data_IF_397564358423
#
_entry.id   IF_397564358423
#
_cell.length_a   1.000
_cell.length_b   1.000
_cell.length_c   1.000
_cell.angle_alpha   90.00
_cell.angle_beta   90.00
_cell.angle_gamma   90.00
#
_symmetry.space_group_name_H-M   'P 1'
#
loop_
_entity.id
_entity.type
_entity.pdbx_description
1 polymer ?
#
# COMPACT_ATOMS: atom_id res chain seq x y z
N UNK A 1 -44.53 3.28 -50.32
CA UNK A 1 -45.58 3.57 -51.32
C UNK A 1 -45.11 2.64 -51.99
N UNK A 2 -45.77 2.06 -52.58
CA UNK A 2 -46.40 1.03 -53.63
C UNK A 2 -45.55 -0.68 -53.21
N UNK A 3 -46.61 -1.74 -53.15
CA UNK A 3 -46.46 -2.65 -53.42
C UNK A 3 -46.53 -3.41 -54.54
N UNK A 4 -45.70 -4.40 -54.85
CA UNK A 4 -45.95 -5.26 -56.25
C UNK A 4 -45.82 -6.88 -55.24
N UNK A 5 -47.27 -7.83 -55.72
CA UNK A 5 -47.53 -8.56 -54.88
C UNK A 5 -46.94 -9.61 -55.81
N UNK A 6 -46.47 -10.73 -54.88
CA UNK A 6 -46.76 -12.36 -55.30
C UNK A 6 -47.22 -13.04 -54.32
N UNK A 7 -48.64 -13.60 -54.30
CA UNK A 7 -49.59 -14.31 -53.76
C UNK A 7 -48.87 -15.52 -53.42
N UNK A 8 -49.14 -16.22 -52.24
CA UNK A 8 -49.02 -17.57 -51.69
C UNK A 8 -49.56 -17.33 -50.77
N UNK A 9 -51.01 -18.18 -51.01
CA UNK A 9 -52.10 -18.21 -50.05
C UNK A 9 -52.01 -18.77 -48.70
N UNK A 10 -51.32 -19.60 -48.59
CA UNK A 10 -51.17 -20.65 -47.80
C UNK A 10 -50.13 -21.16 -46.39
N UNK A 11 -49.22 -19.66 -45.83
CA UNK A 11 -48.90 -19.94 -44.78
C UNK A 11 -49.35 -18.60 -43.32
N UNK A 12 -49.85 -19.68 -42.49
CA UNK A 12 -50.40 -19.11 -41.28
C UNK A 12 -49.40 -18.42 -40.68
N UNK A 13 -49.08 -16.39 -40.66
CA UNK A 13 -48.63 -16.00 -39.40
C UNK A 13 -48.97 -16.60 -37.95
N UNK A 14 -48.02 -17.62 -37.97
CA UNK A 14 -47.86 -17.55 -36.21
C UNK A 14 -46.98 -16.91 -36.01
N UNK A 15 -47.41 -15.72 -35.40
CA UNK A 15 -46.74 -14.93 -33.85
C UNK A 15 -45.53 -14.68 -33.62
N UNK A 16 -44.78 -13.71 -33.87
CA UNK A 16 -43.52 -13.16 -33.74
C UNK A 16 -43.39 -12.63 -31.91
N UNK A 17 -44.88 -12.74 -31.08
CA UNK A 17 -45.22 -12.42 -29.85
C UNK A 17 -44.30 -13.52 -28.92
N UNK A 18 -44.39 -14.73 -29.36
CA UNK A 18 -43.60 -15.35 -28.31
C UNK A 18 -42.31 -15.01 -28.03
N UNK A 19 -41.38 -15.48 -29.09
CA UNK A 19 -40.19 -14.82 -29.29
C UNK A 19 -39.40 -13.52 -28.62
N UNK A 20 -40.86 -12.75 -28.40
CA UNK A 20 -40.22 -11.29 -28.03
C UNK A 20 -40.47 -11.70 -26.58
N UNK A 21 -41.18 -12.11 -25.97
CA UNK A 21 -41.62 -12.24 -24.38
C UNK A 21 -40.13 -13.07 -23.86
N UNK A 22 -39.76 -14.21 -24.50
CA UNK A 22 -38.44 -14.49 -24.22
C UNK A 22 -37.55 -14.20 -24.45
N UNK A 23 -36.71 -13.07 -25.36
CA UNK A 23 -35.43 -12.06 -25.39
C UNK A 23 -36.38 -10.95 -24.12
N UNK A 24 -37.43 -10.99 -23.79
CA UNK A 24 -37.44 -9.28 -22.60
C UNK A 24 -37.21 -10.45 -21.44
N UNK A 25 -37.77 -11.30 -20.94
CA UNK A 25 -37.58 -12.25 -20.02
C UNK A 25 -36.31 -13.04 -20.06
N UNK A 26 -35.76 -12.99 -21.02
CA UNK A 26 -33.94 -13.03 -20.67
C UNK A 26 -33.04 -12.51 -20.57
N UNK A 27 -33.84 -10.94 -20.74
CA UNK A 27 -33.31 -9.09 -20.47
C UNK A 27 -33.49 -9.09 -18.92
N UNK A 28 -34.28 -9.89 -18.14
CA UNK A 28 -34.45 -9.32 -16.68
C UNK A 28 -34.34 -10.46 -15.94
N UNK A 29 -33.49 -11.61 -16.81
CA UNK A 29 -32.73 -12.90 -14.89
C UNK A 29 -31.28 -12.84 -15.14
N UNK A 30 -30.79 -11.74 -15.98
CA UNK A 30 -29.43 -11.15 -14.98
C UNK A 30 -30.08 -10.96 -13.46
N UNK A 31 -29.63 -11.74 -12.83
CA UNK A 31 -29.72 -11.14 -11.07
C UNK A 31 -28.23 -10.09 -11.44
N UNK A 32 -29.35 -8.91 -11.41
CA UNK A 32 -28.25 -7.65 -11.18
C UNK A 32 -28.10 -7.70 -8.96
N UNK A 33 -26.74 -8.76 -9.10
CA UNK A 33 -26.49 -8.54 -8.09
C UNK A 33 -26.05 -6.74 -7.53
N UNK A 34 -27.13 -6.64 -6.92
CA UNK A 34 -27.07 -5.14 -6.37
C UNK A 34 -25.84 -4.65 -6.39
N UNK A 35 -24.95 -3.90 -6.58
CA UNK A 35 -23.41 -3.77 -5.93
C UNK A 35 -23.56 -3.05 -5.17
N UNK A 36 -22.93 -3.17 -4.06
CA UNK A 36 -23.20 -2.11 -2.48
C UNK A 36 -22.57 -0.78 -3.23
N UNK A 37 -23.08 0.07 -2.57
CA UNK A 37 -23.09 1.19 -2.46
C UNK A 37 -22.76 2.58 -1.64
N UNK A 38 -22.65 3.55 -1.98
CA UNK A 38 -22.71 4.66 -0.33
C UNK A 38 -22.04 4.12 0.76
N UNK A 39 -21.10 3.79 0.80
CA UNK A 39 -20.03 3.38 1.70
C UNK A 39 -20.37 2.23 2.69
N UNK A 40 -20.73 1.22 2.23
CA UNK A 40 -21.06 0.35 2.33
C UNK A 40 -20.46 -1.26 1.79
N UNK A 41 -19.72 -1.57 0.61
CA UNK A 41 -19.47 -2.10 0.23
C UNK A 41 -17.81 -2.62 0.99
N UNK A 42 -17.64 -3.78 1.55
CA UNK A 42 -17.23 -4.54 2.09
C UNK A 42 -15.81 -5.25 1.21
N UNK A 43 -14.72 -5.92 2.04
CA UNK A 43 -13.88 -6.11 1.33
C UNK A 43 -13.89 -7.15 0.23
N UNK A 44 -13.53 -7.22 -1.10
CA UNK A 44 -13.34 -8.01 -1.92
C UNK A 44 -15.03 -8.15 -2.86
N UNK A 45 -15.88 -6.89 -2.04
CA UNK A 45 -16.84 -6.16 -3.01
C UNK A 45 -16.86 -5.28 -3.97
N UNK A 46 -17.81 -5.64 -5.16
CA UNK A 46 -17.19 -4.75 -6.18
C UNK A 46 -17.27 -2.84 -5.88
N UNK A 47 -16.85 -2.46 -6.44
CA UNK A 47 -16.97 -1.20 -6.42
C UNK A 47 -16.31 -0.02 -7.72
N UNK A 48 -17.23 0.92 -8.17
CA UNK A 48 -16.89 1.38 -8.78
C UNK A 48 -16.34 2.88 -8.75
N UNK A 49 -16.35 3.37 -7.63
CA UNK A 49 -15.90 4.50 -6.99
C UNK A 49 -15.06 4.71 -5.48
N UNK A 50 -14.11 5.39 -5.03
CA UNK A 50 -13.78 5.12 -3.45
C UNK A 50 -14.76 5.21 -2.73
N UNK A 51 -15.91 6.10 -3.04
CA UNK A 51 -16.99 6.39 -1.93
C UNK A 51 -17.80 5.07 -1.77
N UNK A 52 -17.86 3.75 -2.79
CA UNK A 52 -18.78 3.18 -2.53
C UNK A 52 -18.14 1.78 -1.10
N UNK A 53 -16.91 1.57 -1.23
CA UNK A 53 -16.18 0.99 0.09
C UNK A 53 -16.65 1.70 1.56
N UNK A 54 -16.83 0.63 2.27
CA UNK A 54 -16.67 1.06 3.58
C UNK A 54 -15.56 1.70 4.35
N UNK A 55 -15.39 2.62 5.62
CA UNK A 55 -14.67 3.21 6.06
C UNK A 55 -13.64 2.52 6.28
N UNK A 56 -12.12 3.37 5.82
CA UNK A 56 -10.80 2.23 6.22
C UNK A 56 -10.46 1.18 4.91
N UNK A 57 -11.66 0.77 4.09
CA UNK A 57 -11.45 0.43 2.79
C UNK A 57 -11.32 1.14 1.53
N UNK A 58 -10.53 0.67 0.55
CA UNK A 58 -10.18 1.59 -0.61
C UNK A 58 -10.60 0.69 -2.34
N UNK A 59 -11.06 1.22 -3.13
CA UNK A 59 -11.48 0.58 -4.05
C UNK A 59 -10.62 0.63 -5.09
N UNK A 60 -9.69 -0.54 -5.44
CA UNK A 60 -8.74 -0.78 -5.87
C UNK A 60 -9.16 -1.92 -7.14
N UNK A 61 -7.78 -2.25 -8.41
CA UNK A 61 -7.65 -3.32 -9.34
C UNK A 61 -6.52 -3.96 -8.75
N UNK A 62 -6.66 -5.26 -9.49
CA UNK A 62 -5.33 -6.12 -9.69
C UNK A 62 -5.42 -6.69 -10.76
N UNK A 63 -4.67 -5.85 -11.98
CA UNK A 63 -4.59 -5.75 -13.41
C UNK A 63 -3.11 -7.22 -13.51
N UNK A 64 -2.44 -7.33 -12.60
CA UNK A 64 -1.33 -8.52 -12.32
C UNK A 64 -1.97 -9.84 -12.67
N UNK A 65 -3.62 -10.12 -11.66
CA UNK A 65 -4.50 -11.09 -11.78
C UNK A 65 -5.04 -11.25 -12.70
N UNK A 66 -5.00 -10.50 -13.92
CA UNK A 66 -6.65 -10.64 -15.04
C UNK A 66 -7.51 -9.86 -14.27
N UNK A 67 -7.57 -9.55 -13.13
CA UNK A 67 -8.59 -8.59 -12.55
C UNK A 67 -9.43 -7.81 -13.37
N UNK A 68 -10.43 -7.58 -13.93
CA UNK A 68 -10.25 -6.14 -14.31
C UNK A 68 -11.46 -5.03 -13.70
N UNK A 69 -12.36 -5.79 -12.99
CA UNK A 69 -13.26 -5.13 -12.16
C UNK A 69 -12.25 -4.52 -10.72
N UNK A 70 -13.17 -3.48 -10.05
CA UNK A 70 -12.46 -3.09 -9.78
C UNK A 70 -13.29 -3.46 -8.26
N UNK A 71 -12.76 -3.75 -7.14
CA UNK A 71 -12.85 -4.29 -6.05
C UNK A 71 -12.43 -3.48 -4.27
N UNK A 72 -13.47 -3.56 -3.25
CA UNK A 72 -12.91 -3.11 -1.94
C UNK A 72 -11.47 -3.56 -1.18
N UNK A 73 -11.06 -2.92 -1.50
CA UNK A 73 -9.65 -3.65 -0.74
C UNK A 73 -9.30 -2.60 0.87
N UNK A 74 -8.57 -3.45 1.45
CA UNK A 74 -8.29 -2.80 2.75
C UNK A 74 -6.64 -1.46 2.51
N UNK A 75 -7.51 -0.34 3.10
CA UNK A 75 -6.73 1.05 2.74
C UNK A 75 -6.10 1.49 4.37
N UNK A 76 -6.21 0.87 5.59
CA UNK A 76 -6.22 1.53 6.79
C UNK A 76 -5.83 0.25 7.67
N UNK A 77 -4.52 0.09 8.39
CA UNK A 77 -4.21 -0.41 9.73
C UNK A 77 -5.79 -0.86 10.92
N UNK A 78 -5.56 -1.30 11.81
CA UNK A 78 -6.47 -1.93 13.06
C UNK A 78 -5.33 -1.24 13.91
N UNK A 79 -5.84 -0.56 14.88
CA UNK A 79 -4.65 -0.17 15.74
C UNK A 79 -5.72 -1.06 17.30
N UNK A 80 -5.40 -2.09 18.14
CA UNK A 80 -6.20 -2.42 18.97
C UNK A 80 -5.53 -1.85 20.29
N UNK A 81 -5.70 -0.44 20.46
CA UNK A 81 -4.55 0.57 21.65
C UNK A 81 -4.72 -0.43 23.03
N UNK A 82 -5.75 -0.86 23.52
CA UNK A 82 -6.11 -1.85 24.69
C UNK A 82 -5.31 -3.03 24.62
N UNK A 83 -4.50 -3.66 23.50
CA UNK A 83 -3.59 -4.39 23.15
C UNK A 83 -2.03 -4.06 23.22
N UNK A 84 -1.89 -2.59 22.38
CA UNK A 84 -0.99 -2.62 22.82
C UNK A 84 -0.03 -1.57 23.89
N UNK A 85 -1.31 -1.17 24.43
CA UNK A 85 -0.59 -0.33 25.44
C UNK A 85 -0.20 -1.31 26.64
N UNK A 86 1.22 -1.24 27.36
CA UNK A 86 1.89 -1.81 28.13
C UNK A 86 2.90 -3.05 27.33
N UNK A 87 2.58 -3.03 25.84
CA UNK A 87 3.43 -3.84 25.33
C UNK A 87 4.92 -3.27 25.03
N UNK A 88 6.11 -4.00 25.26
CA UNK A 88 7.27 -3.89 24.64
C UNK A 88 7.21 -3.36 23.24
N UNK A 89 7.53 -2.08 22.75
CA UNK A 89 7.73 -2.07 21.28
C UNK A 89 7.95 -3.01 20.26
N UNK A 90 9.07 -3.95 20.70
CA UNK A 90 9.67 -4.64 20.10
C UNK A 90 8.67 -6.31 20.04
N UNK A 91 7.42 -5.94 20.39
CA UNK A 91 6.79 -7.32 20.57
C UNK A 91 5.19 -7.10 19.71
N UNK A 92 5.32 -5.92 18.51
CA UNK A 92 4.50 -5.60 17.54
C UNK A 92 4.81 -5.26 16.44
N UNK A 93 4.18 -5.70 15.27
CA UNK A 93 4.53 -5.66 13.93
C UNK A 93 3.41 -4.87 13.20
N UNK A 94 4.91 -3.66 12.63
CA UNK A 94 4.14 -2.93 12.11
C UNK A 94 4.43 -2.84 10.38
N UNK A 95 3.61 -1.78 9.72
CA UNK A 95 3.89 -1.44 8.08
C UNK A 95 5.01 -0.48 8.14
N UNK A 96 5.54 -0.91 7.51
CA UNK A 96 6.82 0.31 6.97
C UNK A 96 7.04 0.54 5.27
N UNK A 97 6.93 1.76 4.76
CA UNK A 97 7.88 1.65 3.40
C UNK A 97 8.59 2.17 2.86
N UNK A 98 9.05 1.53 1.56
CA UNK A 98 10.46 1.46 1.38
C UNK A 98 10.06 2.81 0.45
N UNK A 99 11.59 3.56 0.56
CA UNK A 99 11.63 5.24 -0.12
C UNK A 99 10.53 5.28 -0.05
N UNK A 100 9.59 5.93 1.27
CA UNK A 100 8.28 6.54 1.52
C UNK A 100 8.08 7.72 0.94
N UNK A 101 9.16 8.63 0.11
CA UNK A 101 9.07 10.12 -0.55
C UNK A 101 9.08 9.63 -1.87
N UNK A 102 9.42 8.49 -2.63
CA UNK A 102 9.35 8.20 -3.93
C UNK A 102 8.22 8.05 -4.63
N UNK A 103 7.61 9.15 -4.76
CA UNK A 103 5.51 9.03 -4.77
C UNK A 103 5.31 9.27 -6.68
N UNK A 104 4.79 8.85 -7.06
CA UNK A 104 4.19 8.28 -8.33
C UNK A 104 4.19 9.81 -9.22
N UNK A 105 3.90 10.37 -8.61
CA UNK A 105 2.86 12.16 -8.89
C UNK A 105 3.61 13.38 -8.44
N UNK A 106 5.03 12.62 -7.61
CA UNK A 106 5.68 14.09 -6.89
C UNK A 106 5.70 14.84 -8.00
N UNK A 107 5.76 16.01 -7.86
CA UNK A 107 6.63 17.26 -8.74
C UNK A 107 7.91 17.11 -9.12
N UNK A 108 8.37 17.18 -9.89
CA UNK A 108 9.35 17.16 -10.80
C UNK A 108 10.40 18.56 -10.83
N UNK A 109 11.58 18.85 -10.38
CA UNK A 109 12.48 19.78 -10.28
C UNK A 109 12.06 20.78 -11.21
N UNK A 110 11.82 22.11 -11.28
CA UNK A 110 12.29 22.93 -12.78
C UNK A 110 12.56 23.09 -13.84
N UNK A 111 12.45 22.17 -15.17
CA UNK A 111 13.42 21.95 -15.95
C UNK A 111 13.72 20.85 -16.42
N UNK A 112 13.51 20.12 -15.29
CA UNK A 112 14.11 18.76 -15.27
C UNK A 112 13.65 17.47 -15.40
N UNK A 113 13.12 16.46 -16.47
CA UNK A 113 12.77 15.43 -16.31
C UNK A 113 12.99 14.69 -15.00
N UNK A 114 11.77 14.10 -14.18
CA UNK A 114 12.11 12.93 -13.30
C UNK A 114 12.42 11.64 -13.99
N UNK A 115 13.13 10.84 -13.96
CA UNK A 115 13.72 9.75 -14.63
C UNK A 115 14.50 8.74 -13.46
N UNK A 116 13.45 8.07 -12.50
CA UNK A 116 13.77 7.34 -11.43
C UNK A 116 12.30 5.83 -11.08
N UNK A 117 12.74 5.60 -10.04
CA UNK A 117 11.26 4.15 -10.12
C UNK A 117 10.51 4.86 -9.12
N UNK A 118 9.24 4.70 -8.56
CA UNK A 118 8.60 5.22 -7.95
C UNK A 118 8.24 4.22 -6.93
N UNK A 119 7.89 4.30 -5.28
CA UNK A 119 7.86 3.19 -4.63
C UNK A 119 6.84 3.34 -3.66
N UNK A 120 5.79 4.78 -4.10
CA UNK A 120 5.01 4.54 -3.26
C UNK A 120 3.57 5.73 -4.10
N UNK A 121 2.32 6.28 -3.76
CA UNK A 121 1.65 6.86 -4.19
C UNK A 121 1.20 7.77 -3.36
N UNK A 122 1.11 7.49 -2.30
CA UNK A 122 0.26 8.61 -1.25
C UNK A 122 1.55 9.44 -0.57
N UNK A 123 1.43 10.47 -0.17
CA UNK A 123 2.42 11.47 0.71
C UNK A 123 2.70 10.71 1.77
N UNK A 124 3.64 10.91 2.82
CA UNK A 124 4.14 10.49 4.10
C UNK A 124 3.01 10.94 4.91
N UNK A 125 2.21 11.80 4.75
CA UNK A 125 1.38 12.15 5.70
C UNK A 125 0.43 11.53 5.55
N UNK A 126 0.02 10.81 4.39
CA UNK A 126 -0.89 9.63 4.10
C UNK A 126 -0.29 8.06 4.65
N UNK A 127 0.55 8.20 4.26
CA UNK A 127 1.12 6.82 5.07
C UNK A 127 0.91 6.48 6.13
N UNK A 128 0.69 7.87 6.73
CA UNK A 128 1.08 7.57 8.67
C UNK A 128 -0.11 7.91 8.78
N UNK A 129 -1.16 8.16 8.06
CA UNK A 129 -2.81 8.61 8.46
C UNK A 129 -3.63 6.67 8.18
N UNK A 130 -2.65 6.08 7.30
CA UNK A 130 -3.41 5.15 7.09
C UNK A 130 -2.61 3.87 7.95
N UNK A 131 -1.77 4.22 8.40
CA UNK A 131 -1.42 3.29 9.77
C UNK A 131 0.19 2.79 9.40
N UNK A 132 0.71 3.40 8.40
CA UNK A 132 2.16 3.03 8.55
C UNK A 132 3.09 3.33 9.82
N UNK A 133 4.08 3.07 10.01
CA UNK A 133 4.83 3.61 11.66
C UNK A 133 6.01 3.14 11.38
N UNK A 134 6.62 3.07 10.06
CA UNK A 134 8.43 2.53 9.76
C UNK A 134 8.55 3.72 8.48
N UNK A 135 9.26 4.43 8.04
CA UNK A 135 9.47 5.23 7.17
C UNK A 135 10.93 4.97 6.31
N UNK A 136 11.66 4.20 5.07
CA UNK A 136 12.51 3.86 4.52
C UNK A 136 13.26 5.31 4.16
N UNK A 137 13.86 6.20 4.06
CA UNK A 137 14.67 7.37 3.24
C UNK A 137 15.79 7.23 2.72
N UNK A 138 16.19 7.47 1.70
CA UNK A 138 17.56 7.68 1.27
C UNK A 138 18.01 9.47 1.07
N UNK A 139 18.94 9.61 2.15
CA UNK A 139 18.71 10.70 2.30
C UNK A 139 20.89 11.31 1.42
N UNK A 140 20.97 12.09 1.20
CA UNK A 140 22.14 12.61 0.20
C UNK A 140 22.58 14.19 0.38
N UNK A 141 23.39 14.76 0.43
CA UNK A 141 24.20 15.67 0.07
C UNK A 141 23.67 16.22 -0.89
N UNK A 142 22.93 17.27 -1.43
CA UNK A 142 22.83 17.64 -3.03
C UNK A 142 22.23 18.95 -2.46
N UNK A 143 23.00 20.24 -3.80
CA UNK A 143 22.70 21.35 -4.09
C UNK A 143 22.66 22.18 -2.37
N UNK A 144 23.62 21.86 -1.81
CA UNK A 144 23.98 22.52 -0.71
C UNK A 144 23.11 22.14 0.71
N UNK A 145 22.21 21.15 0.61
CA UNK A 145 21.58 20.93 1.58
C UNK A 145 21.08 19.45 1.68
N UNK A 146 20.29 18.47 2.55
CA UNK A 146 19.89 17.58 2.54
C UNK A 146 18.66 17.04 1.43
N UNK A 147 18.60 16.25 0.94
CA UNK A 147 18.11 15.71 0.02
C UNK A 147 17.03 14.14 0.02
N UNK A 148 16.28 13.85 -0.32
CA UNK A 148 15.67 12.84 -1.16
C UNK A 148 15.85 12.47 -2.41
N UNK A 149 16.65 11.45 -2.65
CA UNK A 149 17.11 10.85 -3.81
C UNK A 149 17.12 9.66 -4.33
N UNK A 150 16.32 9.30 -4.81
CA UNK A 150 16.12 7.22 -5.61
C UNK A 150 17.01 7.21 -6.37
N UNK A 151 18.64 7.13 -6.20
CA UNK A 151 19.41 7.15 -6.65
C UNK A 151 20.48 5.77 -6.58
N UNK A 152 21.67 5.93 -7.25
CA UNK A 152 22.66 5.03 -6.98
C UNK A 152 24.27 5.44 -6.85
N UNK A 153 25.18 4.58 -6.44
CA UNK A 153 26.28 5.06 -6.37
C UNK A 153 26.80 5.91 -5.08
N UNK A 154 26.00 6.19 -4.15
CA UNK A 154 26.22 7.16 -3.37
C UNK A 154 25.99 8.96 -3.65
N UNK A 155 25.12 8.60 -4.75
CA UNK A 155 25.22 9.90 -5.50
C UNK A 155 24.25 10.62 -5.47
N UNK A 156 23.26 11.83 -5.71
CA UNK A 156 21.96 12.25 -5.84
C UNK A 156 22.34 13.69 -6.95
N UNK A 157 21.26 12.75 -8.51
CA UNK A 157 21.30 13.23 -9.33
C UNK A 157 20.09 14.20 -9.77
N UNK A 158 19.99 15.72 -10.29
CA UNK A 158 18.65 16.27 -10.75
C UNK A 158 17.62 15.77 -11.14
N UNK A 159 18.02 14.49 -11.95
CA UNK A 159 16.69 14.19 -12.59
C UNK A 159 16.49 12.25 -11.50
N UNK A 160 16.83 12.47 -10.69
CA UNK A 160 16.56 11.31 -9.74
C UNK A 160 16.15 11.48 -8.06
N UNK A 161 16.26 13.08 -8.24
CA UNK A 161 15.91 14.26 -6.61
C UNK A 161 14.35 14.08 -6.62
N UNK A 162 13.57 14.13 -5.71
CA UNK A 162 12.79 14.37 -5.14
C UNK A 162 12.00 15.94 -4.81
N UNK A 163 12.85 16.03 -3.10
CA UNK A 163 12.83 17.56 -2.66
C UNK A 163 13.82 17.46 -1.35
N UNK A 164 14.11 18.61 -1.01
CA UNK A 164 14.34 18.67 0.21
C UNK A 164 13.82 17.72 1.27
N UNK A 165 14.83 17.00 2.33
CA UNK A 165 14.30 15.97 3.05
C UNK A 165 13.24 16.78 4.68
N UNK A 166 13.92 17.97 4.73
CA UNK A 166 12.97 18.85 6.07
C UNK A 166 11.56 18.75 5.59
N UNK A 167 11.11 18.32 4.12
CA UNK A 167 10.05 18.90 3.54
C UNK A 167 8.83 17.60 4.62
N UNK A 168 9.94 16.40 4.10
CA UNK A 168 9.04 14.97 4.65
C UNK A 168 9.00 15.30 6.22
N UNK A 169 10.05 15.21 7.10
CA UNK A 169 10.31 15.68 8.11
C UNK A 169 9.45 16.66 8.39
N UNK A 170 8.96 17.79 8.33
CA UNK A 170 8.03 18.11 8.67
C UNK A 170 6.50 17.61 8.58
N UNK A 171 6.30 16.75 7.47
CA UNK A 171 5.35 15.65 7.80
C UNK A 171 4.92 15.20 9.03
N UNK A 172 6.28 14.31 9.03
CA UNK A 172 6.47 13.49 10.46
C UNK A 172 6.09 14.28 11.72
N UNK A 173 6.88 15.69 11.52
CA UNK A 173 6.34 16.53 13.14
C UNK A 173 5.22 16.76 12.81
N UNK A 174 4.22 17.42 12.05
CA UNK A 174 2.99 17.50 12.07
C UNK A 174 2.40 16.13 12.77
N UNK A 175 2.41 15.35 11.78
CA UNK A 175 1.83 13.79 12.40
C UNK A 175 2.09 13.16 13.92
N UNK A 176 3.06 13.52 14.35
CA UNK A 176 3.54 13.08 15.97
C UNK A 176 2.85 14.07 16.75
N UNK A 177 2.98 15.60 16.29
CA UNK A 177 2.36 16.60 17.32
C UNK A 177 0.34 16.45 17.02
N UNK A 178 0.20 16.13 16.02
CA UNK A 178 -1.50 16.07 15.79
C UNK A 178 -2.09 14.52 16.90
N UNK A 179 -1.16 13.62 16.23
CA UNK A 179 -0.94 12.36 17.44
C UNK A 179 -0.61 12.13 18.50
N UNK A 180 -0.45 12.33 19.47
CA UNK A 180 0.34 12.42 20.58
C UNK A 180 0.43 10.90 21.35
N UNK A 181 -0.20 9.89 20.84
CA UNK A 181 -0.17 8.85 21.21
C UNK A 181 0.49 7.65 20.52
N UNK A 182 1.11 8.01 19.08
CA UNK A 182 1.62 7.30 18.30
C UNK A 182 3.47 7.74 17.87
N UNK A 183 3.57 6.29 17.47
CA UNK A 183 5.34 6.23 17.52
C UNK A 183 6.09 6.17 15.75
N UNK A 184 6.39 7.00 15.46
CA UNK A 184 7.28 6.79 14.31
C UNK A 184 8.68 6.19 13.97
N UNK A 185 9.39 4.83 13.03
CA UNK A 185 10.14 4.70 13.09
C UNK A 185 11.02 5.28 11.80
N UNK A 186 12.34 5.84 11.41
CA UNK A 186 12.79 6.04 10.08
C UNK A 186 14.42 5.66 10.19
N UNK A 187 14.20 4.82 8.90
CA UNK A 187 15.43 3.96 8.78
C UNK A 187 15.83 4.85 7.44
N UNK A 188 17.60 5.20 7.55
CA UNK A 188 18.22 6.01 6.78
C UNK A 188 19.17 5.29 5.75
N UNK A 189 19.40 5.14 4.59
CA UNK A 189 19.93 5.02 3.48
C UNK A 189 20.90 6.25 4.07
N UNK A 190 22.32 6.22 4.70
CA UNK A 190 22.73 7.63 4.87
C UNK A 190 23.68 7.51 3.66
N UNK A 191 23.87 8.93 2.63
CA UNK A 191 24.80 9.00 2.13
C UNK A 191 24.86 10.83 2.45
N UNK A 192 24.73 11.49 3.76
CA UNK A 192 25.48 12.50 3.99
C UNK A 192 26.37 12.36 4.96
N UNK A 193 27.25 13.67 4.48
CA UNK A 193 28.89 13.75 4.58
C UNK A 193 28.82 15.34 5.43
N UNK A 194 27.59 15.59 5.08
CA UNK A 194 27.97 16.85 5.85
C UNK A 194 28.13 16.62 7.50
N UNK A 195 29.05 17.05 8.09
CA UNK A 195 29.16 17.14 9.52
C UNK A 195 27.72 17.83 10.45
N UNK A 196 27.23 16.82 11.50
CA UNK A 196 26.12 16.91 12.05
C UNK A 196 25.16 17.33 11.18
N UNK A 197 25.43 17.07 9.83
CA UNK A 197 23.80 17.43 8.79
C UNK A 197 22.88 16.64 9.27
N UNK A 198 22.75 15.30 9.62
CA UNK A 198 21.23 14.66 10.04
C UNK A 198 20.59 15.19 11.53
N UNK A 199 21.85 15.33 11.77
CA UNK A 199 20.92 15.93 13.56
C UNK A 199 20.35 17.47 13.42
N UNK A 200 21.14 18.09 12.80
CA UNK A 200 20.96 19.37 12.53
C UNK A 200 19.61 19.85 11.80
N UNK A 201 19.25 18.71 10.74
CA UNK A 201 17.93 18.59 10.07
C UNK A 201 17.05 18.08 11.06
N UNK A 202 16.80 16.63 11.54
CA UNK A 202 15.79 16.94 12.24
C UNK A 202 15.62 17.66 13.73
N UNK A 203 16.82 18.15 13.85
CA UNK A 203 16.57 19.82 14.75
C UNK A 203 15.39 20.73 14.42
N UNK A 204 16.07 21.28 13.05
CA UNK A 204 15.48 22.37 12.49
C UNK A 204 14.13 21.97 11.90
N UNK A 205 13.74 20.71 11.41
CA UNK A 205 12.13 19.67 11.42
C UNK A 205 11.53 19.94 12.94
N UNK A 206 12.25 20.31 13.61
CA UNK A 206 11.41 20.15 15.20
C UNK A 206 11.24 18.61 15.95
N UNK A 207 11.88 17.50 15.33
CA UNK A 207 11.31 16.25 15.73
C UNK A 207 12.48 15.84 16.91
N UNK A 208 13.45 17.00 17.64
CA UNK A 208 14.65 16.22 18.43
C UNK A 208 13.53 16.27 19.74
N UNK A 209 12.46 16.76 20.08
CA UNK A 209 11.80 16.78 20.80
C UNK A 209 11.21 15.40 21.30
N UNK A 210 11.09 14.71 20.17
CA UNK A 210 10.15 13.35 19.92
C UNK A 210 11.43 12.22 20.21
N UNK A 211 12.68 12.72 20.28
CA UNK A 211 14.04 11.42 19.75
C UNK A 211 14.27 10.88 20.92
N UNK A 212 14.10 9.42 20.02
CA UNK A 212 14.06 8.40 21.35
C UNK A 212 15.83 8.41 21.54
N UNK A 213 16.55 8.64 22.76
CA UNK A 213 18.24 8.41 22.83
C UNK A 213 19.18 7.10 22.41
N UNK A 214 19.90 6.84 21.83
CA UNK A 214 20.88 5.71 21.69
C UNK A 214 21.04 5.43 23.20
N UNK A 215 21.61 5.54 23.73
CA UNK A 215 21.71 5.75 25.81
C UNK A 215 20.54 4.83 26.18
N UNK A 216 19.25 4.83 25.96
CA UNK A 216 18.13 4.26 26.27
C UNK A 216 18.04 2.80 25.65
N UNK A 217 18.45 2.62 24.19
CA UNK A 217 18.30 1.69 23.60
C UNK A 217 18.49 0.31 23.84
N UNK A 218 17.84 -0.79 24.00
CA UNK A 218 18.13 -1.81 24.81
C UNK A 218 19.58 -2.45 24.05
N UNK A 219 20.00 -3.37 24.81
CA UNK A 219 21.06 -4.04 24.19
C UNK A 219 21.05 -5.67 24.25
N UNK A 220 21.84 -6.54 23.48
CA UNK A 220 22.01 -8.30 23.35
C UNK A 220 20.48 -8.46 23.46
N UNK A 221 19.41 -8.00 23.06
CA UNK A 221 18.26 -8.41 21.85
C UNK A 221 17.17 -8.60 23.17
N UNK A 222 17.33 -7.13 24.58
CA UNK A 222 16.50 -7.38 25.25
C UNK A 222 15.33 -6.45 24.76
N UNK A 223 13.91 -6.58 25.54
CA UNK A 223 13.05 -6.01 25.12
C UNK A 223 13.07 -4.45 25.27
N UNK A 224 12.51 -3.79 24.51
CA UNK A 224 11.95 -1.95 24.15
C UNK A 224 11.34 -1.89 25.50
N UNK A 225 11.33 -0.33 25.80
CA UNK A 225 10.32 0.37 26.65
C UNK A 225 8.92 0.08 25.86
N UNK A 226 8.00 -0.39 26.96
CA UNK A 226 6.66 -0.38 26.43
C UNK A 226 6.53 0.91 25.77
N UNK A 227 5.67 0.50 24.83
CA UNK A 227 4.96 2.02 24.06
C UNK A 227 3.79 2.99 24.58
N UNK A 228 3.54 2.64 26.13
CA UNK A 228 3.11 3.09 27.03
C UNK A 228 4.00 4.42 27.33
N UNK A 229 5.20 3.79 27.73
CA UNK A 229 6.65 4.67 28.42
C UNK A 229 7.17 5.44 27.45
N UNK A 230 6.94 4.74 26.36
CA UNK A 230 7.57 5.88 24.96
C UNK A 230 6.64 6.76 24.74
N UNK A 231 5.49 6.26 24.79
CA UNK A 231 4.34 7.82 24.95
C UNK A 231 4.22 8.69 26.10
N UNK A 232 4.71 8.20 27.39
CA UNK A 232 4.80 9.21 28.20
C UNK A 232 6.24 10.44 28.39
N UNK A 233 6.67 9.56 28.13
CA UNK A 233 8.33 10.15 27.64
C UNK A 233 8.30 10.78 26.54
N UNK A 234 7.56 11.47 26.15
CA UNK A 234 7.55 11.74 24.57
C UNK A 234 8.43 11.43 24.14
N UNK A 235 9.09 10.06 23.80
CA UNK A 235 10.14 9.68 23.14
C UNK A 235 9.79 8.57 22.09
N UNK A 236 9.04 9.28 20.84
CA UNK A 236 7.94 8.92 20.01
C UNK A 236 8.95 8.86 18.55
N UNK A 237 9.68 8.84 18.70
CA UNK A 237 10.33 8.86 17.01
C UNK A 237 12.13 7.84 17.05
N UNK A 238 11.57 7.48 16.70
CA UNK A 238 13.20 6.26 16.50
C UNK A 238 13.42 6.12 15.20
N UNK A 239 15.22 6.81 14.82
CA UNK A 239 15.68 7.00 13.78
C UNK A 239 17.19 5.74 13.68
N UNK A 240 16.77 5.53 12.84
CA UNK A 240 18.46 4.77 12.36
C UNK A 240 19.12 5.12 11.26
N UNK A 241 20.26 4.46 11.06
CA UNK A 241 21.03 4.97 10.28
C UNK A 241 22.44 3.98 9.78
N UNK A 242 22.57 4.03 7.93
CA UNK A 242 23.25 2.72 7.39
C UNK A 242 24.63 3.21 7.60
N UNK A 243 24.81 4.27 7.88
CA UNK A 243 26.89 4.69 8.52
C UNK A 243 26.55 4.57 9.97
N UNK A 244 27.93 3.72 10.55
CA UNK A 244 28.10 3.27 11.50
C UNK A 244 28.52 4.63 12.02
N UNK A 245 29.09 5.89 11.51
CA UNK A 245 29.80 7.07 12.11
C UNK A 245 28.98 7.87 12.98
N UNK A 246 27.91 7.69 12.66
CA UNK A 246 26.73 8.76 13.11
C UNK A 246 26.30 8.22 14.29
N UNK A 247 26.52 7.32 15.05
CA UNK A 247 26.53 7.09 15.95
C UNK A 247 27.14 7.79 17.13
N UNK A 248 28.35 7.40 17.23
CA UNK A 248 29.46 8.38 17.72
C UNK A 248 29.25 9.44 17.54
N UNK A 249 28.47 9.95 16.16
CA UNK A 249 29.45 11.31 16.22
C UNK A 249 27.48 11.88 16.15
N UNK A 250 27.11 11.73 15.72
CA UNK A 250 25.67 12.38 15.95
C UNK A 250 24.46 12.16 16.88
N UNK A 251 24.63 10.96 17.37
CA UNK A 251 23.52 10.18 18.22
C UNK A 251 22.65 9.30 17.72
N UNK A 252 23.06 8.96 16.21
CA UNK A 252 21.80 8.32 15.79
C UNK A 252 22.40 7.04 15.70
N UNK A 253 21.08 5.93 15.83
CA UNK A 253 21.35 4.68 16.31
C UNK A 253 21.65 4.12 14.62
N UNK A 254 23.45 3.27 15.03
CA UNK A 254 23.75 2.76 13.56
C UNK A 254 22.56 1.23 13.77
N UNK A 255 22.23 0.92 12.15
CA UNK A 255 20.93 0.39 12.19
C UNK A 255 21.35 -0.93 12.79
N UNK A 256 22.39 -1.55 11.99
CA UNK A 256 23.12 -3.31 11.98
C UNK A 256 23.61 -3.71 13.58
N UNK A 257 23.35 -2.71 14.54
CA UNK A 257 23.33 -2.99 16.32
C UNK A 257 22.06 -3.43 16.69
N UNK A 258 21.03 -2.52 16.37
CA UNK A 258 19.14 -2.74 16.61
C UNK A 258 18.51 -3.67 15.88
N UNK A 259 18.99 -3.97 14.44
CA UNK A 259 17.74 -4.97 13.79
C UNK A 259 19.02 -5.77 12.91
N UNK A 260 18.34 -7.17 13.02
CA UNK A 260 18.53 -8.21 11.65
C UNK A 260 17.43 -7.96 10.59
N UNK A 261 17.99 -7.90 8.95
CA UNK A 261 17.62 -7.63 8.00
C UNK A 261 17.55 -8.48 7.21
N UNK A 262 16.98 -8.72 6.32
CA UNK A 262 16.66 -9.71 4.96
C UNK A 262 17.00 -9.02 3.61
N UNK A 263 17.36 -9.50 3.16
CA UNK A 263 17.78 -9.08 1.74
C UNK A 263 17.01 -8.72 1.10
N UNK A 264 17.17 -7.47 0.16
CA UNK A 264 16.01 -6.56 -0.54
C UNK A 264 16.08 -7.21 -1.88
N UNK A 265 15.17 -7.11 -2.71
CA UNK A 265 14.79 -6.65 -4.17
C UNK A 265 14.81 -8.06 -4.42
N UNK A 266 15.23 -8.45 -5.59
CA UNK A 266 15.05 -9.97 -6.40
C UNK A 266 15.48 -11.49 -5.57
N UNK A 267 16.84 -10.84 -4.73
CA UNK A 267 17.12 -11.83 -3.96
C UNK A 267 16.43 -12.60 -2.64
N UNK A 268 15.47 -11.23 -1.79
CA UNK A 268 15.05 -10.97 -0.87
C UNK A 268 13.63 -11.38 -1.08
N UNK A 269 13.15 -11.21 -1.72
CA UNK A 269 11.99 -12.02 -2.18
C UNK A 269 11.67 -13.84 -2.81
N UNK A 270 12.95 -14.36 -3.23
CA UNK A 270 12.86 -15.44 -3.92
C UNK A 270 12.00 -16.73 -2.55
N UNK A 271 11.26 -16.83 -3.65
CA UNK A 271 9.78 -18.09 -2.52
C UNK A 271 11.23 -19.61 -2.17
N UNK A 272 10.65 -19.17 -0.89
CA UNK A 272 10.75 -20.20 0.50
C UNK A 272 12.76 -20.23 0.86
N UNK A 273 13.08 -19.02 0.37
CA UNK A 273 14.14 -18.52 1.01
C UNK A 273 14.17 -16.86 1.72
N UNK A 274 15.17 -17.19 2.36
CA UNK A 274 15.24 -15.47 3.01
C UNK A 274 16.41 -15.16 3.52
N UNK A 275 17.29 -14.80 2.96
CA UNK A 275 18.79 -14.59 3.16
C UNK A 275 19.12 -13.06 3.98
N UNK A 276 19.42 -13.05 4.90
CA UNK A 276 20.61 -12.00 5.65
C UNK A 276 20.71 -11.19 4.49
N UNK A 277 20.96 -9.70 4.87
CA UNK A 277 21.59 -8.53 4.41
C UNK A 277 23.15 -8.93 4.93
N UNK A 278 24.19 -8.87 4.12
CA UNK A 278 25.81 -8.33 4.41
C UNK A 278 25.77 -8.33 5.48
N UNK A 279 25.20 -6.57 5.93
CA UNK A 279 25.82 -5.91 6.97
C UNK A 279 25.01 -6.36 8.12
N UNK A 280 23.93 -7.28 7.90
CA UNK A 280 23.41 -7.56 8.97
C UNK A 280 23.84 -8.77 9.38
N UNK A 281 23.57 -9.23 10.68
CA UNK A 281 23.67 -10.46 11.28
C UNK A 281 23.12 -11.01 11.03
N UNK A 282 23.09 -12.82 10.85
CA UNK A 282 22.12 -13.65 10.64
C UNK A 282 20.62 -13.71 11.37
N UNK A 283 19.70 -13.30 10.86
CA UNK A 283 18.37 -13.55 11.18
C UNK A 283 17.95 -14.56 12.27
N UNK A 284 18.41 -15.50 12.96
CA UNK A 284 18.07 -16.04 14.03
C UNK A 284 19.02 -15.46 15.15
N UNK A 285 20.17 -14.34 14.75
CA UNK A 285 20.73 -13.70 15.63
C UNK A 285 19.87 -12.97 17.18
N UNK A 286 20.35 -13.30 18.04
CA UNK A 286 19.67 -12.67 19.19
C UNK A 286 20.38 -11.76 19.88
N UNK A 287 21.73 -11.32 19.57
CA UNK A 287 21.63 -9.49 19.38
C UNK A 287 21.77 -8.45 19.41
N UNK A 288 20.56 -8.60 18.49
CA UNK A 288 19.40 -7.36 18.33
C UNK A 288 18.00 -7.84 18.61
N UNK A 289 17.39 -7.28 18.88
CA UNK A 289 15.70 -7.04 19.03
C UNK A 289 14.71 -6.33 18.36
N UNK A 290 14.99 -6.39 16.89
CA UNK A 290 14.21 -6.21 16.04
C UNK A 290 14.39 -6.66 15.15
N UNK A 291 13.67 -7.10 14.01
CA UNK A 291 13.65 -7.84 12.43
C UNK A 291 12.76 -6.59 11.54
N UNK A 292 13.55 -6.14 11.04
CA UNK A 292 12.98 -5.56 9.49
C UNK A 292 12.89 -6.49 8.46
N UNK A 293 11.57 -6.97 8.07
CA UNK A 293 11.71 -7.82 6.78
C UNK A 293 11.27 -7.05 5.42
N UNK A 294 12.03 -6.66 4.46
CA UNK A 294 12.36 -6.51 3.04
C UNK A 294 11.36 -7.01 2.10
N UNK A 295 10.09 -6.84 2.06
CA UNK A 295 8.96 -7.29 0.85
C UNK A 295 9.13 -6.22 -0.02
N UNK A 296 9.68 -6.37 -1.35
CA UNK A 296 9.53 -5.56 -2.32
C UNK A 296 10.95 -6.02 -3.54
N UNK A 297 10.36 -6.21 -4.83
CA UNK A 297 11.39 -6.66 -5.91
C UNK A 297 12.70 -5.42 -6.17
N UNK A 298 13.49 -5.94 -6.39
CA UNK A 298 14.54 -4.84 -7.36
C UNK A 298 14.01 -3.22 -8.09
N UNK A 299 13.10 -3.81 -8.91
CA UNK A 299 12.27 -3.01 -9.62
C UNK A 299 10.67 -2.67 -9.01
N UNK A 300 10.40 -1.22 -8.54
CA UNK A 300 8.98 -1.64 -8.41
C UNK A 300 7.97 -1.45 -9.25
N UNK A 301 7.23 -2.05 -9.12
CA UNK A 301 6.17 -2.10 -10.66
C UNK A 301 4.92 -2.34 -10.08
N UNK A 302 4.38 -1.00 -10.20
CA UNK A 302 2.75 -0.14 -9.05
C UNK A 302 1.27 -1.66 -9.78
N UNK A 303 1.19 -1.94 -11.23
CA UNK A 303 0.51 -2.87 -11.73
C UNK A 303 0.73 -4.56 -10.91
N UNK A 304 1.89 -4.77 -10.49
CA UNK A 304 2.39 -6.15 -9.76
C UNK A 304 2.07 -5.94 -8.19
N UNK A 305 2.46 -4.47 -7.92
CA UNK A 305 2.35 -4.86 -6.47
C UNK A 305 1.20 -5.15 -5.77
N UNK A 306 -0.40 -5.49 -6.08
CA UNK A 306 -1.24 -5.76 -5.46
C UNK A 306 -1.38 -6.96 -5.90
N UNK A 307 -0.34 -7.96 -6.48
CA UNK A 307 -0.15 -9.39 -6.51
C UNK A 307 0.59 -9.95 -5.30
N UNK A 308 1.66 -8.82 -5.20
CA UNK A 308 2.72 -9.05 -4.64
C UNK A 308 2.63 -8.60 -2.63
N UNK A 309 1.76 -7.73 -2.47
CA UNK A 309 0.99 -8.01 -1.21
C UNK A 309 -0.23 -8.88 -1.12
N UNK A 310 -0.04 -9.56 -1.53
CA UNK A 310 -1.72 -10.91 -1.37
C UNK A 310 -0.65 -12.19 -0.99
N UNK A 311 -1.59 -13.46 -1.36
CA UNK A 311 -0.34 -14.84 -0.94
C UNK A 311 0.95 -14.80 -1.12
N UNK A 312 1.73 -14.40 -1.61
CA UNK A 312 3.01 -13.74 -2.22
C UNK A 312 4.18 -13.77 -0.56
N UNK A 313 3.06 -12.21 0.23
CA UNK A 313 3.78 -11.85 0.87
C UNK A 313 3.82 -12.48 1.96
N UNK A 314 2.62 -13.03 2.63
CA UNK A 314 1.69 -14.17 3.20
C UNK A 314 2.89 -15.34 3.54
N UNK A 315 3.48 -16.19 2.31
CA UNK A 315 4.28 -17.11 2.02
C UNK A 315 5.46 -16.91 2.70
N UNK A 316 6.47 -15.47 2.00
CA UNK A 316 7.31 -15.02 2.30
C UNK A 316 7.75 -14.18 4.09
N UNK A 317 6.59 -13.86 4.75
CA UNK A 317 6.16 -13.47 5.75
C UNK A 317 6.94 -14.70 6.63
N UNK A 318 6.05 -16.47 6.04
CA UNK A 318 6.31 -17.37 7.27
C UNK A 318 7.26 -17.83 6.54
N UNK A 319 8.00 -17.46 5.98
CA UNK A 319 9.62 -17.89 5.52
C UNK A 319 10.52 -17.74 6.07
N UNK A 320 10.43 -16.24 6.09
CA UNK A 320 11.28 -15.15 7.45
C UNK A 320 10.89 -15.26 8.53
N UNK A 321 9.59 -15.39 9.18
CA UNK A 321 9.72 -16.05 10.49
C UNK A 321 10.31 -17.64 10.73
N UNK A 322 10.34 -18.52 9.81
CA UNK A 322 11.24 -19.89 10.38
C UNK A 322 12.63 -19.21 10.22
N UNK A 323 13.16 -18.47 8.94
CA UNK A 323 14.60 -18.48 9.42
C UNK A 323 15.24 -17.41 10.25
N UNK A 324 14.68 -16.58 10.74
CA UNK A 324 14.92 -15.87 12.17
C UNK A 324 14.22 -16.80 13.35
N UNK A 325 14.35 -18.10 13.19
CA UNK A 325 13.99 -18.82 14.65
C UNK A 325 12.62 -18.70 15.22
N UNK A 326 11.76 -18.65 14.16
CA UNK A 326 10.48 -18.38 15.12
C UNK A 326 10.28 -17.14 15.67
N UNK A 327 10.55 -15.89 14.87
CA UNK A 327 10.29 -14.54 15.32
C UNK A 327 9.74 -13.75 14.06
N UNK A 328 8.78 -13.31 14.40
CA UNK A 328 8.33 -12.71 13.55
C UNK A 328 8.53 -11.27 13.29
N UNK A 329 8.47 -10.92 11.92
CA UNK A 329 9.29 -8.68 11.97
C UNK A 329 8.67 -8.17 12.38
N UNK A 330 8.98 -7.54 13.08
CA UNK A 330 8.83 -6.13 13.73
C UNK A 330 8.33 -5.07 12.50
N UNK A 331 8.96 -4.91 11.39
CA UNK A 331 8.45 -3.80 10.53
C UNK A 331 8.38 -5.35 9.22
N UNK A 332 7.54 -4.55 8.46
CA UNK A 332 7.44 -4.97 6.77
C UNK A 332 7.77 -3.80 6.05
N UNK A 333 8.36 -3.77 5.42
CA UNK A 333 9.04 -3.10 4.64
C UNK A 333 8.28 -3.59 2.89
N UNK A 334 7.62 -2.73 2.22
CA UNK A 334 6.78 -2.70 1.16
C UNK A 334 6.86 -1.67 0.22
N UNK A 335 6.80 -1.33 -1.02
CA UNK A 335 6.61 -0.36 -1.87
C UNK A 335 4.98 -0.46 -2.21
N UNK A 336 3.93 0.36 -2.71
CA UNK A 336 3.02 0.85 -2.59
C UNK A 336 2.02 -0.02 -2.30
N UNK A 337 2.01 0.57 -0.75
CA UNK A 337 1.15 -0.34 0.52
C UNK A 337 0.20 -0.33 0.11
N UNK A 338 -0.49 0.17 -0.52
CA UNK A 338 -2.00 0.31 -0.52
C UNK A 338 -2.71 -0.46 -1.40
N UNK A 339 -1.75 -1.48 -2.04
CA UNK A 339 -1.86 -2.21 -3.31
C UNK A 339 -1.83 -3.04 -3.25
N UNK A 340 -3.36 -4.72 -2.95
CA UNK A 340 -3.37 -5.58 -3.02
C UNK A 340 -4.56 -5.78 -3.50
N UNK A 341 -4.94 -7.42 -3.82
CA UNK A 341 -6.08 -8.18 -3.88
C UNK A 341 -6.97 -8.25 -3.14
N UNK A 342 -6.99 -7.60 -1.72
CA UNK A 342 -8.58 -8.16 -0.52
C UNK A 342 -7.30 -7.60 0.56
N UNK A 343 -7.17 -7.83 1.73
CA UNK A 343 -6.69 -7.52 2.65
C UNK A 343 -5.35 -6.77 2.62
N UNK A 344 -3.93 -6.96 1.86
CA UNK A 344 -2.99 -6.02 2.27
C UNK A 344 -2.01 -6.71 2.94
N UNK A 345 -1.08 -5.67 2.79
CA UNK A 345 -0.03 -5.51 3.82
C UNK A 345 -0.94 -5.62 5.28
N UNK A 346 -1.76 -4.63 5.18
CA UNK A 346 -2.67 -4.48 6.72
C UNK A 346 -3.10 -5.40 7.34
N UNK A 347 -3.80 -6.47 6.44
CA UNK A 347 -4.46 -7.61 7.03
C UNK A 347 -3.05 -8.75 7.81
N UNK A 348 -1.97 -8.76 7.07
CA UNK A 348 -1.09 -9.46 7.47
C UNK A 348 -0.13 -9.04 8.76
N UNK A 349 -0.03 -7.58 8.94
CA UNK A 349 0.38 -7.26 10.18
C UNK A 349 -0.69 -7.95 10.90
N UNK A 350 -1.86 -7.45 10.94
CA UNK A 350 -3.17 -7.84 11.81
C UNK A 350 -2.85 -8.97 12.10
N UNK A 351 -2.74 -10.43 11.58
CA UNK A 351 -2.76 -12.03 11.65
C UNK A 351 -0.94 -12.07 12.56
N UNK A 352 -0.05 -11.66 12.14
CA UNK A 352 1.01 -11.75 12.93
C UNK A 352 0.55 -11.15 14.28
N UNK A 353 0.36 -9.86 15.00
CA UNK A 353 0.03 -9.27 15.96
C UNK A 353 -0.86 -9.92 16.50
N UNK A 354 -2.00 -10.48 15.98
CA UNK A 354 -2.98 -11.55 16.53
C UNK A 354 -2.46 -13.00 17.24
N UNK A 355 -1.49 -13.39 16.21
CA UNK A 355 -0.75 -14.49 16.63
C UNK A 355 -0.03 -14.55 17.71
N UNK A 356 0.83 -13.40 17.24
CA UNK A 356 1.69 -12.84 18.54
C UNK A 356 1.01 -12.78 20.09
N UNK A 357 0.18 -11.66 19.92
CA UNK A 357 -0.24 -11.52 21.10
C UNK A 357 -1.21 -12.27 22.74
N UNK A 358 -1.89 -12.74 21.41
CA UNK A 358 -3.35 -13.76 21.65
C UNK A 358 -3.69 -15.15 21.36
N UNK A 359 -2.52 -15.37 20.43
CA UNK A 359 -2.70 -16.84 19.55
C UNK A 359 -4.03 -16.69 18.95
N UNK A 360 -4.32 -16.02 18.37
CA UNK A 360 -5.76 -15.50 17.28
C UNK A 360 -5.18 -15.30 15.84
N UNK A 361 -6.44 -15.39 15.16
CA UNK A 361 -5.50 -15.48 13.65
C UNK A 361 -5.84 -14.15 13.03
N UNK A 362 -6.13 -13.31 13.51
CA UNK A 362 -5.98 -11.58 13.64
C UNK A 362 -6.05 -10.83 14.73
N UNK A 363 -5.66 -9.65 14.98
CA UNK A 363 -5.25 -9.09 16.36
C UNK A 363 -6.94 -8.31 16.87
N UNK A 364 -7.82 -8.37 15.82
CA UNK A 364 -8.93 -8.05 16.46
C UNK A 364 -9.56 -8.79 16.77
N UNK A 365 -9.82 -9.90 16.55
CA UNK A 365 -9.84 -11.44 17.35
C UNK A 365 -9.39 -11.28 18.79
N UNK A 366 -8.85 -10.47 19.41
CA UNK A 366 -8.29 -10.56 20.83
C UNK A 366 -9.35 -10.31 21.52
N UNK A 367 -8.97 -10.78 22.94
CA UNK A 367 -10.24 -10.68 24.02
C UNK A 367 -8.85 -9.91 25.44
N UNK A 368 -9.06 -8.93 25.90
CA UNK A 368 -8.42 -8.25 26.92
C UNK A 368 -8.69 -9.04 28.11
N UNK A 369 -7.50 -9.38 28.51
CA UNK A 369 -7.72 -10.31 29.89
C UNK A 369 -7.98 -12.41 29.72
N UNK A 370 -8.16 -12.22 28.92
CA UNK A 370 -8.82 -12.96 28.30
C UNK A 370 -6.96 -14.40 28.30
N UNK A 371 -7.37 -15.88 27.82
CA UNK A 371 -6.08 -16.34 27.97
C UNK A 371 -5.94 -16.56 26.33
N UNK A 372 -4.38 -16.59 26.57
CA UNK A 372 -3.69 -16.96 24.71
C UNK A 372 -4.34 -18.18 24.39
N UNK A 373 -4.77 -17.89 23.15
CA UNK A 373 -5.95 -18.68 22.04
C UNK A 373 -7.19 -18.13 22.46
N UNK A 374 -8.05 -17.49 23.01
CA UNK A 374 -9.14 -17.52 23.20
C UNK A 374 -9.86 -16.04 22.69
N UNK A 375 -10.18 -16.74 21.43
CA UNK A 375 -10.46 -15.79 20.41
C UNK A 375 -11.75 -15.60 20.50
N UNK A 376 -12.52 -14.02 20.38
CA UNK A 376 -13.85 -13.77 20.04
C UNK A 376 -14.20 -14.31 18.67
N UNK A 377 -15.13 -15.27 18.12
CA UNK A 377 -16.04 -15.55 17.16
C UNK A 377 -15.69 -13.92 16.18
N UNK A 378 -14.95 -13.53 15.68
CA UNK A 378 -15.15 -12.94 14.66
C UNK A 378 -15.28 -13.44 13.02
N UNK A 379 -16.28 -13.48 13.12
CA UNK A 379 -16.40 -13.87 11.49
C UNK A 379 -15.66 -12.99 10.48
N UNK A 380 -14.10 -13.71 10.16
CA UNK A 380 -12.90 -13.08 9.23
C UNK A 380 -14.08 -12.40 8.37
N UNK A 381 -13.59 -10.80 8.24
CA UNK A 381 -14.26 -9.92 7.44
C UNK A 381 -14.00 -9.96 5.86
N UNK A 382 -15.13 -11.00 5.29
CA UNK A 382 -15.88 -10.47 4.34
C UNK A 382 -16.58 -9.46 4.48
N UNK A 383 -16.89 -9.48 6.02
CA UNK A 383 -18.22 -8.00 5.94
C UNK A 383 -17.64 -7.61 7.86
N UNK A 384 -17.67 -6.25 8.22
CA UNK A 384 -17.48 -5.72 9.09
C UNK A 384 -16.52 -4.64 9.78
N UNK A 385 -16.81 -3.26 9.42
CA UNK A 385 -15.86 -2.34 10.58
C UNK A 385 -16.84 -2.17 11.90
N UNK A 386 -16.28 -2.32 13.01
CA UNK A 386 -16.26 -2.50 14.19
C UNK A 386 -16.43 -0.82 14.74
N UNK A 387 -16.93 0.51 14.94
CA UNK A 387 -16.19 1.20 15.61
C UNK A 387 -15.72 1.12 16.71
N UNK A 388 -14.77 1.33 17.06
CA UNK A 388 -14.18 1.53 18.33
C UNK A 388 -13.21 3.32 18.07
N UNK A 389 -13.81 3.62 18.55
CA UNK A 389 -13.61 5.42 19.05
C UNK A 389 -12.10 5.57 19.69
N UNK A 390 -10.80 4.85 19.70
CA UNK A 390 -9.64 5.35 19.35
C UNK A 390 -8.92 5.98 18.60
N UNK A 391 -8.61 7.04 18.49
CA UNK A 391 -8.01 7.95 17.73
C UNK A 391 -7.68 7.82 16.36
N UNK A 392 -8.57 7.14 15.30
CA UNK A 392 -8.68 6.66 14.00
C UNK A 392 -9.23 7.90 12.95
N UNK A 393 -8.63 8.45 12.42
CA UNK A 393 -9.10 9.14 10.86
C UNK A 393 -10.24 9.00 10.24
N UNK A 394 -11.22 9.61 11.28
CA UNK A 394 -12.43 9.30 10.24
C UNK A 394 -13.06 10.08 8.94
N UNK A 395 -12.35 9.86 7.76
CA UNK A 395 -12.34 9.77 6.39
C UNK A 395 -11.89 9.01 5.81
N UNK A 396 -12.39 9.36 4.16
CA UNK A 396 -12.46 7.88 3.15
C UNK A 396 -11.05 8.47 2.78
N UNK A 397 -10.66 6.95 2.26
CA UNK A 397 -9.21 7.06 2.15
C UNK A 397 -9.38 7.00 0.29
N UNK A 398 -8.64 8.07 0.54
CA UNK A 398 -8.59 8.86 -1.19
C UNK A 398 -6.90 8.90 -1.18
N UNK A 399 -6.71 8.11 -2.71
CA UNK A 399 -5.35 8.40 -3.37
C UNK A 399 -5.66 10.32 -3.48
N UNK A 400 -4.21 10.77 -3.32
CA UNK A 400 -4.14 11.81 -4.48
C UNK A 400 -4.95 11.95 -5.54
N UNK A 401 -5.06 10.87 -6.15
CA UNK A 401 -6.07 10.72 -7.45
C UNK A 401 -7.48 10.07 -6.89
N UNK A 402 -8.96 10.51 -7.13
CA UNK A 402 -9.70 9.93 -7.64
C UNK A 402 -9.78 8.99 -8.93
N UNK A 403 -10.02 7.49 -8.56
CA UNK A 403 -10.03 6.84 -9.99
C UNK A 403 -10.05 7.69 -10.92
N UNK A 404 -9.52 7.92 -12.06
CA UNK A 404 -9.50 8.03 -13.27
C UNK A 404 -10.56 7.21 -13.99
N UNK A 405 -11.83 8.12 -13.80
CA UNK A 405 -12.99 7.90 -14.80
C UNK A 405 -12.66 7.02 -16.35
N UNK A 406 -12.31 6.17 -15.88
CA UNK A 406 -11.49 5.61 -17.77
C UNK A 406 -12.99 5.98 -18.41
N UNK A 407 -12.91 6.96 -19.35
CA UNK A 407 -13.56 7.64 -20.53
C UNK A 407 -14.02 6.33 -21.08
N UNK A 408 -15.23 5.84 -20.66
CA UNK A 408 -15.99 5.02 -21.88
C UNK A 408 -16.58 6.00 -22.61
N UNK A 409 -16.26 5.53 -24.36
CA UNK A 409 -16.54 6.49 -25.30
C UNK A 409 -17.86 6.26 -25.07
N UNK A 410 -18.69 7.61 -24.98
CA UNK A 410 -20.00 7.62 -24.42
C UNK A 410 -20.74 6.96 -25.54
N UNK A 411 -21.70 5.66 -24.81
CA UNK A 411 -22.30 4.43 -25.75
C UNK A 411 -23.22 5.03 -26.76
N UNK A 412 -23.59 6.48 -26.17
CA UNK A 412 -24.49 6.60 -27.41
C UNK A 412 -23.92 7.30 -28.14
N UNK A 413 -22.63 7.94 -28.42
CA UNK A 413 -21.70 8.71 -29.56
C UNK A 413 -21.31 7.51 -30.29
N UNK A 414 -20.89 6.33 -29.94
CA UNK A 414 -20.54 5.17 -30.69
C UNK A 414 -21.72 4.50 -31.39
N UNK A 415 -23.06 4.00 -30.56
CA UNK A 415 -24.60 4.41 -31.49
C UNK A 415 -24.90 5.17 -32.13
N UNK A 416 -24.42 6.49 -31.97
CA UNK A 416 -25.25 7.25 -32.90
C UNK A 416 -24.11 6.77 -34.49
N UNK A 417 -22.84 6.84 -34.10
CA UNK A 417 -21.76 6.60 -35.20
C UNK A 417 -21.96 5.04 -36.61
N UNK A 418 -22.81 4.25 -35.13
CA UNK A 418 -22.98 2.94 -35.84
C UNK A 418 -24.39 3.15 -36.69
N UNK A 419 -25.06 4.21 -36.22
CA UNK A 419 -26.45 4.00 -37.08
C UNK A 419 -26.17 5.17 -37.88
N UNK A 420 -25.30 5.87 -38.14
CA UNK A 420 -25.03 6.64 -39.42
C UNK A 420 -24.19 5.73 -40.31
N UNK A 421 -23.08 5.37 -40.25
CA UNK A 421 -22.54 4.32 -40.86
C UNK A 421 -23.77 3.38 -41.46
N UNK A 422 -24.62 2.89 -40.71
CA UNK A 422 -25.92 1.63 -40.89
C UNK A 422 -26.66 2.50 -42.11
N UNK A 423 -27.12 3.69 -41.90
CA UNK A 423 -27.71 4.58 -43.03
C UNK A 423 -27.34 4.97 -44.07
N UNK A 424 -25.74 4.87 -43.65
CA UNK A 424 -24.77 5.12 -44.78
C UNK A 424 -24.64 4.23 -46.29
N UNK A 425 -24.87 3.22 -45.20
CA UNK A 425 -24.63 1.47 -46.24
C UNK A 425 -25.95 1.20 -46.86
N UNK A 426 -27.01 1.54 -45.82
CA UNK A 426 -28.79 1.08 -46.74
C UNK A 426 -28.65 2.61 -48.18
N UNK A 427 -28.04 3.42 -47.69
CA UNK A 427 -28.64 4.58 -49.12
C UNK A 427 -27.50 4.24 -49.96
N UNK A 428 -26.33 3.39 -50.13
CA UNK A 428 -25.78 2.58 -51.30
C UNK A 428 -26.15 1.31 -51.24
N UNK A 429 -26.25 0.80 -52.26
CA UNK A 429 -26.65 -0.21 -52.43
C UNK A 429 -25.68 -1.16 -52.98
N UNK A 430 -25.61 -2.31 -51.75
CA UNK A 430 -24.71 -3.44 -52.11
C UNK A 430 -23.83 -3.80 -53.06
N UNK A 431 -22.56 -2.95 -53.01
CA UNK A 431 -21.27 -2.91 -53.78
C UNK A 431 -19.99 -2.00 -53.02
N UNK A 432 -19.31 -3.33 -52.47
CA UNK A 432 -17.95 -3.09 -52.12
C UNK A 432 -17.73 -1.82 -51.34
N UNK A 433 -17.02 -1.96 -50.17
CA UNK A 433 -16.13 -0.79 -49.40
C UNK A 433 -15.17 -2.38 -48.87
N UNK A 434 -13.91 -2.14 -49.24
CA UNK A 434 -12.90 -3.02 -48.84
C UNK A 434 -12.84 -2.00 -47.30
N UNK A 435 -12.82 -2.35 -46.18
CA UNK A 435 -12.07 -1.44 -44.97
C UNK A 435 -10.44 -2.03 -44.60
N UNK A 436 -9.62 -0.86 -45.13
CA UNK A 436 -8.16 -1.26 -44.88
C UNK A 436 -7.94 -0.81 -43.30
N UNK A 437 -7.67 -2.27 -42.40
CA UNK A 437 -7.18 -1.80 -41.22
C UNK A 437 -5.62 -1.59 -41.24
N UNK A 438 -5.34 0.32 -41.03
CA UNK A 438 -4.79 0.45 -40.25
C UNK A 438 -3.75 -0.18 -39.08
N UNK A 439 -3.06 -0.80 -39.03
CA UNK A 439 -2.31 -0.95 -37.81
C UNK A 439 -1.24 0.31 -37.78
N UNK A 440 -2.01 0.74 -36.40
CA UNK A 440 -1.29 1.64 -35.65
C UNK A 440 -0.41 1.03 -34.63
N UNK A 441 0.76 0.56 -34.71
CA UNK A 441 1.47 0.60 -33.35
C UNK A 441 1.58 1.80 -32.92
N UNK A 442 1.36 1.87 -31.21
CA UNK A 442 1.84 2.99 -30.51
C UNK A 442 3.25 2.23 -29.59
N UNK A 443 3.89 3.22 -29.65
CA UNK A 443 5.22 3.45 -28.60
C UNK A 443 4.30 4.47 -27.45
#
# INVERSE_FOLDING_TARGET
MCCLMLLDPNTKCKQPFITFIYLFLSLFLTSSITACSNGNCQVMEACSSATDCAPTLYCSNCPSLGRKQFLCTRGQATFPTSFVNGLPFNKYSWIMTHNSFSILDAPSLPGVQRLTFYNQEDTVTNQLRNGVRGLMLDMYDFENDIWLCHSFQGQCFNFNAFQPAINTLKEVEAFLAENPTEIVTIVIEDFVHTPKGLINLFVNAGLDKYWFPVSDMPKAGEDWPTITEMVQSNRRLLVFTSDASKEAEEGIAYQWRYMVENEFGDDGIRKGSCPHRKESKPLNSRSASLFLQNYFPTYPVEADSCKEHSAPLVDMVNTCYRAAGNVFPNFIAVNYYMRSDGGGVFDIVDKINGRVLCGCNTVTACQVGAPFGSCNNITVPTTSPVTNTAGSFTGYVQFSRSASAVHSPNCALLMTIILYIFKLWLSRGASSITIAVYHMSFF
#
